data_IF_773306259692
#
_entry.id   IF_773306259692
#
_cell.length_a   1.000
_cell.length_b   1.000
_cell.length_c   1.000
_cell.angle_alpha   90.00
_cell.angle_beta   90.00
_cell.angle_gamma   90.00
#
_symmetry.space_group_name_H-M   'P 1'
#
loop_
_entity.id
_entity.type
_entity.pdbx_description
1 polymer ?
#
# COMPACT_ATOMS: atom_id res chain seq x y z
N UNK A 1 8.98 18.09 2.63
CA UNK A 1 8.69 16.90 3.51
C UNK A 1 7.59 16.00 4.00
N UNK A 2 7.79 14.70 3.05
CA UNK A 2 6.44 14.01 3.22
C UNK A 2 6.18 13.46 4.76
N UNK A 3 5.12 13.52 5.44
CA UNK A 3 4.86 12.88 6.61
C UNK A 3 3.39 12.09 6.48
N UNK A 4 4.34 10.93 7.06
CA UNK A 4 3.53 9.87 6.95
C UNK A 4 2.62 9.79 8.81
N UNK A 5 1.44 10.26 8.80
CA UNK A 5 0.66 10.18 10.19
C UNK A 5 0.03 9.27 10.11
N UNK A 6 -0.64 8.77 11.18
CA UNK A 6 -1.11 7.54 11.50
C UNK A 6 -2.22 7.82 12.78
N UNK A 7 -3.40 7.26 12.22
CA UNK A 7 -4.86 7.59 13.62
C UNK A 7 -5.74 6.83 13.88
N UNK A 8 -5.77 6.44 15.06
CA UNK A 8 -6.84 5.66 15.67
C UNK A 8 -8.07 5.98 16.02
N UNK A 9 -9.39 5.44 15.94
CA UNK A 9 -10.30 6.49 16.58
C UNK A 9 -10.88 5.06 17.35
N UNK A 10 -11.62 5.27 18.25
CA UNK A 10 -12.95 4.26 18.50
C UNK A 10 -14.18 4.60 18.25
N UNK A 11 -15.07 4.31 17.51
CA UNK A 11 -16.39 4.83 17.23
C UNK A 11 -17.56 4.19 18.21
N UNK A 12 -17.80 5.15 18.98
CA UNK A 12 -18.73 4.87 20.02
C UNK A 12 -20.09 5.32 19.39
N UNK A 13 -20.33 6.28 18.45
CA UNK A 13 -21.55 6.74 17.87
C UNK A 13 -21.31 7.79 16.62
N UNK A 14 -22.25 6.87 15.96
CA UNK A 14 -22.34 8.00 14.62
C UNK A 14 -24.02 8.82 15.18
N UNK A 15 -23.65 9.59 16.12
CA UNK A 15 -24.50 11.08 15.75
C UNK A 15 -23.47 12.24 15.84
N UNK A 16 -24.42 12.89 15.46
CA UNK A 16 -23.59 14.63 15.00
C UNK A 16 -22.70 14.71 15.78
N UNK A 17 -21.30 14.99 15.29
CA UNK A 17 -20.26 15.42 16.00
C UNK A 17 -20.02 16.59 16.35
N UNK A 18 -20.33 16.75 17.68
CA UNK A 18 -19.27 17.92 18.33
C UNK A 18 -17.62 17.80 18.57
N UNK A 19 -17.15 17.91 17.25
CA UNK A 19 -15.84 18.72 17.15
C UNK A 19 -14.88 18.32 17.82
N UNK A 20 -14.59 17.53 18.59
CA UNK A 20 -13.58 16.85 19.16
C UNK A 20 -13.38 15.58 18.75
N UNK A 21 -12.07 15.34 17.70
CA UNK A 21 -11.52 14.47 17.37
C UNK A 21 -10.61 13.89 18.94
N UNK A 22 -11.04 12.63 19.52
CA UNK A 22 -9.96 11.72 20.31
C UNK A 22 -8.95 11.59 19.50
N UNK A 23 -7.85 12.19 20.42
CA UNK A 23 -6.07 11.64 19.79
C UNK A 23 -5.63 10.45 20.31
N UNK A 24 -5.19 10.10 19.17
CA UNK A 24 -3.57 8.99 19.71
C UNK A 24 -3.08 10.06 19.74
N UNK A 25 -1.85 10.87 20.06
CA UNK A 25 -0.86 11.68 19.46
C UNK A 25 0.02 10.97 19.73
N UNK A 26 1.37 10.80 18.80
CA UNK A 26 2.46 10.63 19.36
C UNK A 26 2.86 11.57 20.67
N UNK A 27 2.87 10.94 21.79
CA UNK A 27 3.55 11.29 23.03
C UNK A 27 4.82 10.32 23.59
N UNK A 28 6.06 10.91 23.27
CA UNK A 28 7.23 10.74 24.18
C UNK A 28 6.68 10.62 25.50
N UNK A 29 6.60 9.53 26.18
CA UNK A 29 5.97 9.56 27.59
C UNK A 29 6.19 8.14 28.29
N UNK A 30 6.89 8.04 29.00
CA UNK A 30 7.18 6.68 29.44
C UNK A 30 6.30 6.13 29.78
N UNK A 31 6.18 4.40 29.29
CA UNK A 31 5.37 3.77 29.48
C UNK A 31 4.38 3.20 28.58
N UNK A 32 4.26 2.70 27.68
CA UNK A 32 3.69 1.70 27.35
C UNK A 32 4.49 1.38 25.70
N UNK A 33 4.42 -0.03 25.64
CA UNK A 33 4.65 -1.18 24.15
C UNK A 33 5.17 -0.19 22.98
N UNK A 34 5.82 -0.69 22.65
CA UNK A 34 6.67 0.14 21.67
C UNK A 34 6.88 -1.07 21.11
N UNK A 35 6.56 -1.29 19.52
CA UNK A 35 6.96 -2.05 18.32
C UNK A 35 6.16 -2.25 17.19
N UNK A 36 6.99 -2.19 16.24
CA UNK A 36 6.33 -3.00 14.83
C UNK A 36 6.84 -4.14 14.34
N UNK A 37 7.13 -5.33 15.77
CA UNK A 37 7.57 -6.54 15.89
C UNK A 37 6.54 -6.84 16.31
N UNK A 38 5.08 -6.06 17.09
CA UNK A 38 4.10 -6.66 17.88
C UNK A 38 3.26 -7.74 17.75
N UNK A 39 3.01 -7.41 16.03
CA UNK A 39 2.24 -8.37 15.49
C UNK A 39 2.71 -9.53 14.73
N UNK A 40 4.44 -9.52 15.28
CA UNK A 40 4.78 -11.27 15.22
C UNK A 40 4.61 -12.61 15.84
N UNK A 41 3.40 -13.14 15.63
CA UNK A 41 2.67 -14.30 16.25
C UNK A 41 3.56 -15.95 16.16
N UNK A 42 4.27 -15.84 15.00
CA UNK A 42 4.73 -16.90 14.48
C UNK A 42 6.17 -16.62 13.89
N UNK A 43 7.04 -18.05 13.43
CA UNK A 43 8.09 -17.74 12.06
C UNK A 43 7.29 -17.52 11.20
N UNK A 44 6.13 -18.26 10.89
CA UNK A 44 5.48 -17.51 9.58
C UNK A 44 5.26 -16.00 9.25
N UNK A 45 5.07 -15.37 10.50
CA UNK A 45 5.18 -13.72 10.08
C UNK A 45 6.10 -12.97 10.04
N UNK A 46 7.45 -13.85 10.67
CA UNK A 46 9.39 -13.13 9.92
C UNK A 46 9.00 -13.48 8.90
N UNK A 47 8.67 -15.01 8.18
CA UNK A 47 8.96 -14.84 7.06
C UNK A 47 8.24 -13.87 5.93
N UNK A 48 7.25 -13.66 6.06
CA UNK A 48 5.82 -12.41 5.59
C UNK A 48 7.03 -10.82 5.48
N UNK A 49 7.08 -10.94 6.83
CA UNK A 49 7.53 -9.55 7.00
C UNK A 49 8.95 -9.42 6.29
N UNK A 50 9.83 -10.08 6.57
CA UNK A 50 10.66 -9.98 5.21
C UNK A 50 10.60 -10.54 4.27
N UNK A 51 9.55 -10.94 3.22
CA UNK A 51 9.24 -10.82 2.46
C UNK A 51 8.49 -10.00 1.83
N UNK A 52 7.57 -9.04 2.59
CA UNK A 52 7.61 -7.56 1.98
C UNK A 52 8.35 -6.60 2.01
N UNK A 53 9.61 -6.66 3.11
CA UNK A 53 10.45 -5.90 3.16
C UNK A 53 11.24 -5.66 1.97
N UNK A 54 11.10 -7.19 1.03
CA UNK A 54 12.43 -7.52 0.41
C UNK A 54 11.09 -6.97 -1.31
N UNK A 55 10.45 -6.97 -1.47
CA UNK A 55 9.46 -6.44 -2.21
C UNK A 55 9.39 -5.24 -2.70
N UNK A 56 9.44 -4.22 -1.32
CA UNK A 56 8.88 -3.21 -1.74
C UNK A 56 10.20 -2.21 -1.69
N UNK A 57 11.42 -2.81 -1.05
CA UNK A 57 12.49 -2.10 -1.10
C UNK A 57 13.79 -2.61 -2.49
N UNK A 58 12.79 -2.62 -3.43
CA UNK A 58 13.67 -3.45 -5.01
C UNK A 58 14.25 -2.06 -5.40
N UNK A 59 15.21 -1.92 -5.83
CA UNK A 59 15.72 -0.69 -6.64
C UNK A 59 15.30 -0.69 -8.16
N UNK A 60 15.41 0.40 -8.72
CA UNK A 60 14.66 0.30 -10.48
C UNK A 60 15.74 -0.25 -10.85
N UNK A 61 15.25 -1.44 -11.88
CA UNK A 61 15.67 -2.21 -12.86
C UNK A 61 16.28 -3.55 -12.39
N UNK A 62 15.96 -4.08 -10.95
CA UNK A 62 15.91 -5.11 -10.49
C UNK A 62 14.94 -6.17 -11.12
N UNK A 63 15.51 -7.41 -11.89
CA UNK A 63 14.28 -8.28 -12.63
C UNK A 63 14.26 -9.04 -11.13
N UNK A 64 13.23 -9.81 -11.36
CA UNK A 64 11.93 -10.26 -10.29
C UNK A 64 12.71 -11.51 -10.08
N UNK A 65 14.30 -11.64 -10.09
CA UNK A 65 14.69 -13.48 -9.89
C UNK A 65 15.48 -13.57 -8.77
N UNK A 66 14.57 -14.74 -8.16
CA UNK A 66 15.36 -14.80 -6.96
C UNK A 66 16.52 -15.05 -6.99
N UNK A 67 17.64 -14.36 -7.53
CA UNK A 67 19.00 -14.43 -7.03
C UNK A 67 19.44 -14.49 -5.82
N UNK A 68 20.74 -15.68 -5.70
CA UNK A 68 21.44 -15.63 -4.75
C UNK A 68 21.38 -14.84 -3.67
N UNK A 69 21.31 -13.34 -4.39
CA UNK A 69 21.54 -11.78 -3.02
C UNK A 69 20.57 -11.96 -2.27
N UNK A 70 19.23 -11.68 -2.84
CA UNK A 70 18.05 -11.92 -2.23
C UNK A 70 17.57 -12.68 -1.25
N UNK A 71 18.29 -14.25 -1.69
CA UNK A 71 17.89 -15.51 -0.48
C UNK A 71 18.87 -15.91 0.51
N UNK A 72 19.46 -14.81 0.23
CA UNK A 72 21.19 -14.33 1.37
C UNK A 72 20.59 -13.33 2.12
N UNK A 73 20.23 -12.04 1.71
CA UNK A 73 19.58 -11.38 2.69
C UNK A 73 18.51 -11.70 3.07
N UNK A 74 17.36 -12.41 2.83
CA UNK A 74 16.39 -13.32 3.07
C UNK A 74 16.86 -13.75 4.95
N UNK A 75 17.77 -14.61 4.65
CA UNK A 75 18.34 -15.44 5.29
C UNK A 75 18.47 -14.69 7.05
N UNK A 76 19.62 -13.45 6.44
CA UNK A 76 20.41 -12.41 7.64
C UNK A 76 18.89 -11.74 8.32
N UNK A 77 18.17 -11.26 7.56
CA UNK A 77 16.64 -10.32 8.29
C UNK A 77 16.17 -11.23 8.78
N UNK A 78 15.72 -12.70 8.21
CA UNK A 78 15.27 -13.45 9.09
C UNK A 78 15.99 -14.25 10.58
N UNK A 79 17.19 -14.27 10.32
CA UNK A 79 17.78 -14.30 11.52
C UNK A 79 17.69 -13.49 12.89
N UNK A 80 17.47 -11.89 12.42
CA UNK A 80 17.75 -10.80 13.22
C UNK A 80 16.19 -10.66 13.16
N UNK A 81 15.54 -10.85 13.07
CA UNK A 81 14.24 -10.62 13.27
C UNK A 81 13.89 -11.35 14.29
N UNK A 82 14.17 -12.40 14.11
CA UNK A 82 13.84 -14.05 14.70
C UNK A 82 14.13 -13.43 16.27
N UNK A 83 15.75 -13.21 15.88
CA UNK A 83 16.33 -12.98 17.36
C UNK A 83 15.54 -11.75 18.01
N UNK A 84 15.70 -10.76 17.31
CA UNK A 84 14.54 -9.63 18.26
C UNK A 84 13.56 -10.25 18.93
N UNK A 85 12.38 -11.09 18.06
CA UNK A 85 11.22 -11.84 18.43
C UNK A 85 11.41 -12.47 19.83
N UNK A 86 12.54 -13.35 19.48
CA UNK A 86 12.61 -14.37 20.45
C UNK A 86 13.86 -13.58 21.88
N UNK A 87 14.02 -13.30 21.64
CA UNK A 87 15.09 -12.77 22.77
C UNK A 87 15.15 -11.54 23.33
N UNK A 88 14.57 -10.51 22.44
CA UNK A 88 14.28 -9.35 23.19
C UNK A 88 13.69 -8.90 23.75
N UNK A 89 13.61 -7.91 25.08
CA UNK A 89 12.75 -7.27 25.05
C UNK A 89 11.74 -6.41 25.06
N UNK A 90 10.25 -5.85 25.26
CA UNK A 90 9.27 -5.15 24.62
C UNK A 90 9.50 -4.13 23.74
N UNK A 91 10.62 -3.43 24.62
CA UNK A 91 10.78 -2.27 23.61
C UNK A 91 11.96 -2.07 22.82
N UNK A 92 12.71 -3.60 22.74
CA UNK A 92 13.68 -3.48 21.61
C UNK A 92 13.03 -4.19 20.58
N UNK A 93 11.82 -4.93 20.89
CA UNK A 93 10.95 -5.44 19.52
C UNK A 93 10.31 -4.50 18.39
N UNK A 94 11.11 -3.90 17.65
CA UNK A 94 11.33 -2.80 16.71
C UNK A 94 12.05 -2.77 15.82
N UNK A 95 12.14 -2.30 14.54
CA UNK A 95 12.96 -2.44 13.38
C UNK A 95 14.38 -1.16 13.82
N UNK A 96 14.45 -0.32 14.72
CA UNK A 96 15.50 0.25 15.17
C UNK A 96 16.98 -0.65 15.75
N UNK A 97 16.06 -1.46 16.34
CA UNK A 97 16.99 -2.73 16.81
C UNK A 97 17.78 -3.73 15.63
N UNK A 98 16.86 -3.82 14.39
CA UNK A 98 16.76 -4.38 13.89
C UNK A 98 18.06 -3.56 12.81
N UNK A 99 18.04 -2.32 12.55
CA UNK A 99 19.09 -1.35 12.41
C UNK A 99 20.74 -1.19 12.81
N UNK A 100 19.82 -1.62 14.29
CA UNK A 100 21.25 -1.57 14.74
C UNK A 100 22.35 -2.93 14.91
N UNK A 101 21.67 -4.01 14.96
CA UNK A 101 21.90 -5.33 14.93
C UNK A 101 22.80 -5.36 13.47
N UNK A 102 21.72 -4.58 12.50
CA UNK A 102 22.46 -4.66 11.20
C UNK A 102 24.33 -4.17 10.76
N UNK A 103 24.10 -2.50 11.86
CA UNK A 103 24.90 -1.84 12.05
C UNK A 103 26.58 -3.07 12.54
N UNK A 104 25.73 -3.69 13.34
CA UNK A 104 27.14 -4.49 14.47
C UNK A 104 27.54 -5.51 13.95
N UNK A 105 27.01 -6.24 13.05
CA UNK A 105 27.32 -7.10 12.20
C UNK A 105 28.35 -6.85 11.15
N UNK A 106 28.99 -6.29 11.06
CA UNK A 106 30.16 -5.81 10.60
C UNK A 106 31.62 -6.98 10.38
N UNK A 107 31.94 -7.00 9.34
CA UNK A 107 32.88 -8.42 8.65
C UNK A 107 33.89 -7.73 8.37
N UNK A 108 35.45 -8.25 9.00
CA UNK A 108 36.59 -8.01 7.97
C UNK A 108 36.68 -9.07 6.67
N UNK A 109 37.41 -8.57 5.75
CA UNK A 109 37.67 -9.07 4.73
C UNK A 109 39.05 -10.19 4.62
N UNK A 110 39.80 -9.14 5.42
CA UNK A 110 41.41 -9.76 6.01
C UNK A 110 41.44 -10.88 7.02
N UNK A 111 39.93 -11.21 7.38
CA UNK A 111 39.94 -11.63 8.83
C UNK A 111 39.15 -12.68 8.91
N UNK A 112 38.89 -14.11 8.63
CA UNK A 112 38.00 -14.86 8.79
C UNK A 112 37.73 -15.30 9.98
N UNK A 113 38.63 -15.49 10.95
CA UNK A 113 38.41 -15.22 12.52
C UNK A 113 37.93 -14.21 13.08
N UNK A 114 37.44 -13.27 12.37
CA UNK A 114 37.02 -12.12 13.14
C UNK A 114 35.51 -12.03 13.98
N UNK A 115 34.86 -12.03 14.96
CA UNK A 115 33.81 -12.05 15.60
C UNK A 115 33.35 -10.51 15.82
N UNK A 116 31.92 -10.36 15.27
CA UNK A 116 31.21 -9.04 15.74
C UNK A 116 30.28 -9.43 16.78
N UNK A 117 30.09 -8.06 17.56
CA UNK A 117 28.89 -8.66 18.22
C UNK A 117 28.17 -9.31 18.22
N UNK A 118 27.48 -9.19 17.09
CA UNK A 118 25.97 -10.12 16.80
C UNK A 118 26.51 -11.66 16.99
N UNK A 119 27.91 -12.17 16.01
CA UNK A 119 28.30 -13.76 15.98
C UNK A 119 27.84 -13.95 17.39
N UNK A 120 28.48 -13.09 18.50
CA UNK A 120 28.62 -13.76 20.06
C UNK A 120 27.45 -13.54 20.39
N UNK A 121 26.39 -13.15 20.14
CA UNK A 121 24.78 -12.94 20.50
C UNK A 121 24.54 -14.46 20.19
N UNK A 122 24.83 -14.58 18.90
CA UNK A 122 24.55 -15.83 18.03
C UNK A 122 24.69 -17.54 19.11
N UNK A 123 26.36 -16.77 18.87
CA UNK A 123 26.69 -18.04 19.78
C UNK A 123 26.00 -18.33 21.11
N UNK A 124 26.09 -17.16 21.94
CA UNK A 124 25.45 -17.38 22.97
C UNK A 124 24.21 -17.96 23.28
N UNK A 125 23.30 -17.90 22.01
CA UNK A 125 22.00 -18.59 21.86
C UNK A 125 22.35 -19.81 21.68
N UNK A 126 23.02 -20.25 20.55
CA UNK A 126 23.64 -21.37 19.99
C UNK A 126 23.43 -22.57 21.38
N UNK A 127 24.54 -21.47 22.09
CA UNK A 127 24.58 -22.60 23.20
C UNK A 127 23.59 -23.36 24.50
N UNK A 128 23.10 -22.44 24.37
CA UNK A 128 21.88 -22.53 25.00
C UNK A 128 20.77 -23.33 24.16
N UNK A 129 20.50 -22.85 23.41
CA UNK A 129 19.63 -23.74 22.49
C UNK A 129 19.95 -23.93 20.60
N UNK A 130 20.74 -25.17 20.68
CA UNK A 130 21.30 -25.27 19.18
C UNK A 130 20.27 -25.44 17.85
N UNK A 131 19.37 -26.19 18.13
CA UNK A 131 17.49 -25.75 17.07
C UNK A 131 17.56 -24.35 16.96
N UNK A 132 17.61 -23.25 18.13
CA UNK A 132 16.77 -22.47 17.30
C UNK A 132 16.68 -21.59 16.31
N UNK A 133 15.38 -21.44 15.93
CA UNK A 133 15.32 -20.78 15.02
C UNK A 133 15.23 -19.94 14.27
N UNK A 134 16.54 -18.76 14.89
CA UNK A 134 17.27 -17.80 14.60
C UNK A 134 18.36 -18.18 14.38
N UNK A 135 19.18 -19.42 14.92
CA UNK A 135 20.71 -19.99 15.04
C UNK A 135 20.89 -20.44 13.41
N UNK A 136 19.45 -21.38 13.67
CA UNK A 136 19.31 -21.99 12.17
C UNK A 136 19.72 -21.24 11.03
N UNK A 137 18.85 -19.65 10.80
CA UNK A 137 19.09 -19.00 9.78
C UNK A 137 20.19 -18.25 9.60
N UNK A 138 20.15 -17.90 10.80
CA UNK A 138 22.26 -17.43 10.98
C UNK A 138 22.74 -18.30 10.44
N UNK A 139 23.12 -19.50 11.09
CA UNK A 139 24.18 -20.08 10.27
C UNK A 139 24.02 -20.71 8.44
N UNK A 140 23.13 -20.36 8.38
CA UNK A 140 22.79 -20.79 6.87
C UNK A 140 23.63 -19.42 5.97
N UNK A 141 23.01 -18.29 6.36
CA UNK A 141 23.81 -17.12 6.03
C UNK A 141 24.84 -17.01 6.66
N UNK A 142 25.92 -17.55 7.16
CA UNK A 142 27.09 -17.59 7.60
C UNK A 142 28.18 -18.31 6.78
N UNK A 143 27.69 -18.99 6.21
CA UNK A 143 27.84 -20.04 4.81
C UNK A 143 28.47 -19.59 4.14
N UNK A 144 28.04 -17.83 3.87
CA UNK A 144 28.71 -17.18 2.81
C UNK A 144 29.92 -16.38 3.74
N UNK A 145 31.18 -16.38 3.58
CA UNK A 145 32.39 -15.55 3.94
C UNK A 145 33.10 -14.44 3.48
N UNK A 146 33.60 -13.93 3.49
CA UNK A 146 34.81 -12.82 3.40
C UNK A 146 33.84 -11.64 2.26
N UNK A 147 34.13 -11.65 1.09
CA UNK A 147 33.77 -10.39 0.47
C UNK A 147 31.98 -10.40 0.16
N UNK A 148 31.99 -11.93 0.18
CA UNK A 148 30.02 -12.33 -0.12
C UNK A 148 29.00 -11.58 1.13
N UNK A 149 29.63 -11.76 2.07
CA UNK A 149 28.90 -11.84 3.62
C UNK A 149 29.07 -10.14 3.63
N UNK A 150 30.09 -9.45 3.24
CA UNK A 150 29.85 -8.00 3.14
C UNK A 150 29.02 -7.33 2.49
N UNK A 151 29.25 -7.92 1.28
CA UNK A 151 28.06 -7.66 -0.17
C UNK A 151 27.11 -7.60 0.32
N UNK A 152 26.26 -8.85 0.90
CA UNK A 152 25.09 -9.39 1.59
C UNK A 152 24.69 -7.63 2.49
N UNK A 153 25.68 -7.58 3.48
CA UNK A 153 25.29 -6.47 4.70
C UNK A 153 24.95 -5.76 4.11
N UNK A 154 26.12 -5.01 2.79
CA UNK A 154 25.51 -3.68 2.44
C UNK A 154 24.59 -3.71 1.72
N UNK A 155 23.73 -4.59 1.19
CA UNK A 155 22.82 -4.76 0.16
C UNK A 155 22.01 -4.64 0.73
N UNK A 156 21.78 -5.51 2.26
CA UNK A 156 21.01 -5.45 3.61
C UNK A 156 20.47 -3.86 3.99
N UNK A 157 21.89 -3.10 4.49
CA UNK A 157 21.82 -1.56 4.99
C UNK A 157 21.24 -0.71 3.56
N UNK A 158 21.53 -1.22 2.41
CA UNK A 158 20.92 -0.18 1.66
C UNK A 158 19.62 -0.17 1.44
N UNK A 159 18.95 -1.39 1.47
CA UNK A 159 17.43 -1.42 1.42
C UNK A 159 16.27 -0.83 2.83
N UNK A 160 17.67 -0.42 3.43
CA UNK A 160 16.60 -0.11 4.98
C UNK A 160 17.19 1.26 5.03
N UNK A 161 18.31 1.98 4.49
CA UNK A 161 18.26 3.23 4.17
C UNK A 161 17.06 4.53 4.78
N UNK A 162 16.42 4.14 3.86
CA UNK A 162 15.11 5.04 4.82
C UNK A 162 14.80 5.35 5.75
N UNK A 163 14.90 4.27 7.00
CA UNK A 163 14.36 4.13 8.03
C UNK A 163 15.96 4.90 8.88
N UNK A 164 16.95 5.04 8.57
CA UNK A 164 17.99 6.43 9.00
C UNK A 164 17.92 7.43 9.41
N UNK A 165 16.28 8.19 8.78
CA UNK A 165 15.42 9.05 8.86
C UNK A 165 14.81 9.47 10.38
N UNK A 166 15.62 9.96 10.78
CA UNK A 166 15.08 10.40 12.09
C UNK A 166 13.92 10.09 12.82
N UNK A 167 13.07 10.79 11.80
CA UNK A 167 11.69 10.98 12.16
C UNK A 167 11.11 9.79 11.94
N UNK A 168 11.34 8.94 11.07
CA UNK A 168 10.78 7.47 10.72
C UNK A 168 10.98 7.02 11.77
N UNK A 169 12.58 6.75 12.06
CA UNK A 169 13.27 5.81 13.52
C UNK A 169 12.23 6.19 14.66
N UNK A 170 11.63 7.20 14.73
CA UNK A 170 10.46 7.62 15.99
C UNK A 170 9.06 7.06 15.62
N UNK A 171 9.18 7.34 14.74
CA UNK A 171 7.56 6.94 14.54
C UNK A 171 7.64 5.00 14.44
N UNK A 172 8.68 4.20 14.03
CA UNK A 172 8.68 2.98 13.92
C UNK A 172 9.62 2.53 15.24
N UNK A 173 9.87 3.48 16.38
CA UNK A 173 10.09 3.21 18.04
C UNK A 173 9.09 2.26 18.93
N UNK A 174 7.72 2.39 18.58
CA UNK A 174 6.85 1.79 18.99
C UNK A 174 5.73 2.16 18.79
N UNK A 175 4.25 1.35 19.26
CA UNK A 175 3.13 0.73 18.82
C UNK A 175 1.61 1.54 19.37
N UNK A 176 1.72 2.92 18.61
CA UNK A 176 0.60 3.31 19.00
C UNK A 176 -1.00 2.93 18.17
N UNK A 177 -0.79 2.04 16.89
CA UNK A 177 -2.00 2.02 16.42
C UNK A 177 -2.95 0.33 16.84
N UNK A 178 -2.40 -0.37 17.33
CA UNK A 178 -2.89 -1.35 17.92
C UNK A 178 -3.96 -2.01 17.01
N UNK A 179 -3.13 -2.36 16.23
CA UNK A 179 -3.77 -3.72 14.78
C UNK A 179 -4.41 -4.21 15.10
N UNK A 180 -3.76 -5.04 16.16
CA UNK A 180 -4.90 -6.51 16.64
C UNK A 180 -5.75 -6.25 17.30
N UNK A 181 -5.91 -5.18 17.73
CA UNK A 181 -7.42 -4.21 18.07
C UNK A 181 -8.42 -3.96 17.15
N UNK A 182 -7.80 -4.23 15.79
CA UNK A 182 -8.64 -3.80 14.90
C UNK A 182 -9.63 -4.26 14.68
N UNK A 183 -11.61 -4.18 14.35
CA UNK A 183 -12.19 -5.69 13.48
C UNK A 183 -12.89 -6.31 15.59
N UNK A 184 -12.19 -5.68 16.58
CA UNK A 184 -13.03 -5.75 17.36
C UNK A 184 -14.02 -4.72 18.10
N UNK A 185 -13.81 -3.58 17.91
CA UNK A 185 -14.48 -2.55 18.45
C UNK A 185 -14.52 -1.87 17.09
N UNK A 186 -15.27 -0.73 16.47
CA UNK A 186 -15.52 0.34 15.84
C UNK A 186 -14.49 0.94 16.02
N UNK A 187 -13.30 1.36 14.53
CA UNK A 187 -12.24 1.67 15.19
C UNK A 187 -12.53 2.55 13.64
N UNK A 188 -12.05 3.72 13.62
CA UNK A 188 -11.14 4.65 12.13
C UNK A 188 -10.01 4.59 11.73
N UNK A 189 -8.70 3.66 10.87
CA UNK A 189 -7.21 4.08 11.15
C UNK A 189 -7.51 4.82 9.59
N UNK A 190 -6.54 5.80 9.81
CA UNK A 190 -6.16 7.35 8.58
C UNK A 190 -4.92 6.48 8.62
N UNK A 191 -4.11 6.30 6.97
CA UNK A 191 -3.16 6.43 6.79
C UNK A 191 -2.81 7.81 5.43
N UNK A 192 -2.32 8.45 5.76
CA UNK A 192 -1.71 9.39 5.29
C UNK A 192 -0.27 9.28 4.68
N UNK A 193 -0.32 9.37 3.81
CA UNK A 193 1.09 9.95 2.83
C UNK A 193 1.11 10.35 1.60
N UNK A 194 2.22 10.86 0.86
CA UNK A 194 2.63 11.43 -0.24
C UNK A 194 2.01 10.83 -1.57
N UNK A 195 1.33 12.15 -2.14
CA UNK A 195 1.43 11.51 -3.64
C UNK A 195 2.24 11.51 -4.48
N UNK A 196 3.23 12.23 -4.12
CA UNK A 196 4.32 12.75 -5.18
C UNK A 196 5.29 11.91 -4.57
N UNK A 197 5.92 11.55 -3.47
CA UNK A 197 6.90 11.00 -3.06
C UNK A 197 6.81 9.47 -2.49
N UNK A 198 7.28 8.59 -3.56
CA UNK A 198 7.65 6.92 -3.11
C UNK A 198 7.84 6.27 -2.40
N UNK A 199 9.62 7.07 -1.34
CA UNK A 199 10.08 6.94 -0.27
C UNK A 199 9.98 5.88 0.76
N UNK A 200 8.19 5.93 0.94
CA UNK A 200 8.05 5.68 2.13
C UNK A 200 6.71 4.65 2.26
N UNK A 201 6.55 4.36 0.42
CA UNK A 201 5.33 3.15 0.48
C UNK A 201 5.54 1.76 0.86
N UNK A 202 6.89 1.36 1.07
CA UNK A 202 7.05 0.35 1.54
C UNK A 202 6.26 0.01 3.34
N UNK A 203 6.39 0.96 3.67
CA UNK A 203 5.69 1.49 4.71
C UNK A 203 4.37 1.12 5.30
N UNK A 204 3.55 1.46 4.22
CA UNK A 204 2.37 1.35 4.59
C UNK A 204 2.04 -0.33 3.62
N UNK A 205 2.84 -0.44 2.34
CA UNK A 205 2.61 -1.72 2.44
C UNK A 205 3.10 -3.34 3.35
N UNK A 206 3.94 -2.89 4.24
CA UNK A 206 4.40 -3.40 5.61
C UNK A 206 3.34 -3.52 6.72
N UNK A 207 2.78 -2.03 6.70
CA UNK A 207 0.92 -2.38 7.53
C UNK A 207 0.20 -2.78 7.02
N UNK A 208 -0.29 -2.71 5.81
CA UNK A 208 -1.49 -3.05 5.46
C UNK A 208 -1.56 -4.87 5.52
N UNK A 209 0.15 -5.39 4.85
CA UNK A 209 0.20 -7.09 4.94
C UNK A 209 0.13 -7.43 6.30
N UNK A 210 0.70 -6.74 7.48
CA UNK A 210 0.74 -7.09 8.66
C UNK A 210 -0.62 -7.12 9.04
N UNK A 211 -1.34 -6.04 9.00
CA UNK A 211 -3.18 -5.83 9.16
C UNK A 211 -3.60 -6.58 8.62
N UNK A 212 -3.98 -6.79 7.53
CA UNK A 212 -4.77 -8.27 6.65
C UNK A 212 -4.44 -9.62 7.75
N UNK A 213 -3.49 -10.06 7.60
CA UNK A 213 -2.75 -11.38 7.94
C UNK A 213 -3.20 -11.61 9.48
N UNK A 214 -3.05 -10.25 10.93
CA UNK A 214 -3.91 -10.23 11.98
C UNK A 214 -5.52 -10.56 11.73
N UNK A 215 -6.05 -9.36 11.38
CA UNK A 215 -7.33 -9.84 10.95
C UNK A 215 -7.96 -11.18 10.55
N UNK A 216 -7.01 -11.68 9.46
CA UNK A 216 -7.47 -12.82 9.32
C UNK A 216 -6.94 -14.15 10.32
N UNK A 217 -6.42 -14.26 10.84
CA UNK A 217 -5.38 -15.55 12.18
C UNK A 217 -6.45 -14.92 13.02
N UNK A 218 -6.72 -13.44 13.39
CA UNK A 218 -7.83 -12.90 14.70
C UNK A 218 -9.15 -13.74 14.80
N UNK A 219 -9.70 -13.24 13.11
CA UNK A 219 -10.82 -13.75 12.79
C UNK A 219 -10.74 -15.72 12.90
N UNK A 220 -9.97 -16.45 12.30
CA UNK A 220 -10.03 -17.88 12.07
C UNK A 220 -9.74 -18.29 13.97
N UNK A 221 -9.02 -17.72 14.25
CA UNK A 221 -8.61 -18.17 15.82
C UNK A 221 -9.28 -17.59 17.14
N UNK A 222 -9.61 -16.71 17.00
CA UNK A 222 -10.22 -16.49 18.27
C UNK A 222 -11.74 -15.95 17.62
N UNK A 223 -12.53 -15.84 16.82
CA UNK A 223 -14.03 -15.27 16.07
C UNK A 223 -14.59 -16.58 15.60
N UNK A 224 -13.68 -17.61 15.12
CA UNK A 224 -14.57 -18.98 14.69
C UNK A 224 -14.98 -19.04 12.99
N UNK A 225 -14.04 -17.95 12.66
CA UNK A 225 -14.01 -17.52 11.04
C UNK A 225 -14.58 -16.13 10.78
N UNK A 226 -15.31 -15.42 11.77
CA UNK A 226 -15.61 -14.37 11.44
C UNK A 226 -15.28 -13.17 12.84
N UNK A 227 -14.86 -11.79 11.90
CA UNK A 227 -14.80 -10.89 12.86
C UNK A 227 -16.00 -10.11 13.35
N UNK A 228 -15.93 -9.72 14.68
CA UNK A 228 -17.36 -9.27 15.22
C UNK A 228 -17.90 -8.19 14.36
N UNK A 229 -16.67 -7.29 14.04
CA UNK A 229 -16.80 -5.57 13.40
C UNK A 229 -16.23 -5.92 12.09
N UNK A 230 -17.09 -5.58 11.05
CA UNK A 230 -17.07 -5.30 9.50
C UNK A 230 -15.62 -4.61 9.58
N UNK A 231 -14.36 -4.82 9.49
CA UNK A 231 -13.62 -3.78 8.67
C UNK A 231 -13.07 -3.99 6.90
N UNK A 232 -13.21 -2.47 6.48
CA UNK A 232 -13.50 -1.75 5.28
C UNK A 232 -12.28 -1.36 5.19
N UNK A 233 -11.45 -2.14 4.32
CA UNK A 233 -10.04 -1.18 3.61
C UNK A 233 -9.92 -0.46 2.60
N UNK A 234 -9.96 0.85 3.00
CA UNK A 234 -10.06 1.81 1.45
C UNK A 234 -8.75 2.23 0.65
N UNK A 235 -8.59 1.77 0.18
CA UNK A 235 -7.00 2.23 -0.51
C UNK A 235 -7.25 2.87 -1.91
N UNK A 236 -7.02 4.35 -1.13
CA UNK A 236 -6.82 5.56 -2.36
C UNK A 236 -5.57 5.01 -3.01
N UNK A 237 -5.50 5.75 -4.61
CA UNK A 237 -3.98 5.37 -5.02
C UNK A 237 -3.68 4.12 -4.81
N UNK A 238 -3.97 3.15 -5.09
CA UNK A 238 -3.74 1.80 -4.52
C UNK A 238 -2.15 1.39 -5.19
N UNK A 239 -1.82 2.12 -6.11
CA UNK A 239 -0.54 1.77 -7.23
C UNK A 239 0.24 2.27 -5.82
N UNK A 240 0.13 3.69 -5.10
CA UNK A 240 1.21 4.45 -4.46
C UNK A 240 1.77 3.53 -3.01
N UNK A 241 1.07 2.34 -2.38
CA UNK A 241 1.25 1.82 -1.39
C UNK A 241 1.91 0.68 -1.36
N UNK A 242 2.98 0.31 -2.12
CA UNK A 242 3.46 -0.39 -2.39
C UNK A 242 3.25 -1.76 -2.95
N UNK A 243 3.59 -2.63 -2.91
CA UNK A 243 2.79 -4.26 -3.28
C UNK A 243 2.60 -4.87 -1.76
N UNK A 244 1.67 -4.96 -1.76
CA UNK A 244 1.13 -6.48 -0.66
C UNK A 244 1.46 -7.99 -1.18
N UNK A 245 2.09 -8.44 -0.53
CA UNK A 245 2.37 -10.49 -1.07
C UNK A 245 1.29 -11.04 -1.13
N UNK A 246 1.13 -11.86 -2.22
CA UNK A 246 0.03 -12.77 -2.34
C UNK A 246 -1.01 -12.02 -2.18
N UNK A 247 -1.80 -10.41 -2.80
CA UNK A 247 -3.02 -9.99 -2.33
C UNK A 247 -3.69 -10.23 -3.07
N UNK A 248 -3.89 -10.97 -4.56
CA UNK A 248 -4.24 -12.43 -5.24
C UNK A 248 -5.03 -12.97 -4.73
N UNK A 249 -4.40 -14.05 -3.38
CA UNK A 249 -5.08 -14.68 -2.86
C UNK A 249 -5.91 -14.51 -1.48
N UNK A 250 -5.11 -12.98 -1.01
CA UNK A 250 -5.84 -12.47 0.45
C UNK A 250 -7.11 -12.03 -0.15
N UNK A 251 -7.28 -11.29 -1.10
CA UNK A 251 -8.44 -10.81 -1.98
C UNK A 251 -9.93 -11.67 -2.19
N UNK A 252 -9.17 -13.09 -2.47
CA UNK A 252 -10.12 -14.27 -2.43
C UNK A 252 -10.78 -14.74 -1.17
N UNK A 253 -9.88 -14.45 0.16
CA UNK A 253 -10.50 -14.89 0.96
C UNK A 253 -10.98 -14.60 2.03
N UNK A 254 -10.77 -13.00 2.42
CA UNK A 254 -11.21 -11.99 3.17
C UNK A 254 -12.35 -11.77 3.64
N UNK A 255 -13.09 -12.34 2.08
CA UNK A 255 -14.38 -11.87 2.50
C UNK A 255 -15.65 -12.84 3.50
N UNK A 256 -14.95 -13.79 3.36
CA UNK A 256 -15.88 -14.65 4.63
C UNK A 256 -15.31 -14.62 6.15
N UNK A 257 -14.34 -13.71 6.54
CA UNK A 257 -14.07 -13.43 8.12
C UNK A 257 -14.50 -11.83 7.89
N UNK A 258 -15.28 -11.26 7.20
CA UNK A 258 -15.83 -9.65 7.71
C UNK A 258 -14.45 -8.63 7.35
N UNK A 259 -14.42 -9.41 6.13
CA UNK A 259 -13.09 -7.86 5.94
C UNK A 259 -13.64 -8.04 4.47
N UNK A 260 -13.17 -6.26 3.81
CA UNK A 260 -13.37 -6.01 2.78
C UNK A 260 -12.50 -4.87 2.16
N UNK A 261 -12.04 -4.86 1.04
CA UNK A 261 -11.18 -3.79 0.29
C UNK A 261 -11.79 -3.31 -1.16
N UNK A 262 -11.26 -1.63 -0.99
CA UNK A 262 -11.63 -1.01 -1.79
C UNK A 262 -10.40 -0.33 -2.25
N UNK A 263 -10.02 -1.01 -3.72
CA UNK A 263 -8.98 -0.55 -4.57
C UNK A 263 -9.35 0.39 -5.57
N UNK A 264 -8.63 1.82 -5.59
CA UNK A 264 -8.55 2.58 -6.25
C UNK A 264 -7.77 2.98 -7.15
N UNK A 265 -8.10 3.08 -8.38
CA UNK A 265 -7.07 3.18 -9.26
C UNK A 265 -7.00 4.01 -10.40
N UNK A 266 -5.92 4.74 -11.01
CA UNK A 266 -6.14 5.82 -12.09
C UNK A 266 -6.53 5.04 -13.36
N UNK A 267 -5.73 3.87 -13.56
CA UNK A 267 -5.71 2.75 -14.84
C UNK A 267 -5.72 1.50 -14.11
N UNK A 268 -6.15 0.27 -14.64
CA UNK A 268 -5.79 -1.05 -14.64
C UNK A 268 -4.49 -1.44 -15.19
N UNK A 269 -3.64 -0.38 -16.26
CA UNK A 269 -1.79 -0.75 -16.44
C UNK A 269 -1.67 -0.81 -15.08
N UNK A 270 -1.66 0.09 -13.99
CA UNK A 270 -1.09 0.62 -13.13
C UNK A 270 -1.15 -1.08 -11.81
N UNK A 271 -2.02 -1.48 -11.75
CA UNK A 271 -2.42 -2.95 -11.14
C UNK A 271 -1.36 -4.11 -12.15
N UNK A 272 -1.81 -4.34 -13.34
CA UNK A 272 -0.88 -4.71 -14.15
C UNK A 272 0.73 -4.87 -14.13
N UNK A 273 0.94 -3.15 -13.98
CA UNK A 273 2.69 -3.34 -13.68
C UNK A 273 3.07 -3.54 -11.87
N UNK A 274 2.17 -3.74 -11.53
CA UNK A 274 2.93 -3.91 -9.98
C UNK A 274 2.58 -5.38 -9.70
N UNK A 275 1.56 -6.10 -10.13
CA UNK A 275 0.89 -7.53 -10.11
C UNK A 275 0.87 -8.61 -10.81
N UNK A 276 1.72 -8.07 -12.22
CA UNK A 276 1.75 -8.84 -13.54
C UNK A 276 0.15 -9.66 -13.82
N UNK A 277 0.66 -10.70 -13.82
CA UNK A 277 -0.59 -12.10 -14.15
C UNK A 277 -1.55 -12.32 -13.32
N UNK A 278 -0.72 -11.64 -11.73
CA UNK A 278 -2.01 -11.78 -10.56
C UNK A 278 -3.04 -10.88 -10.79
N UNK A 279 -2.88 -9.65 -11.56
CA UNK A 279 -3.77 -8.56 -11.87
C UNK A 279 -5.28 -8.84 -12.17
N UNK A 280 -5.06 -9.77 -13.08
CA UNK A 280 -6.84 -10.65 -13.69
C UNK A 280 -7.13 -11.12 -12.57
N UNK A 281 -6.39 -11.77 -11.49
CA UNK A 281 -7.08 -12.38 -10.33
C UNK A 281 -7.71 -11.57 -9.48
N UNK A 282 -6.96 -10.66 -9.03
CA UNK A 282 -7.70 -9.39 -7.93
C UNK A 282 -8.67 -8.73 -8.83
N UNK A 283 -8.80 -8.18 -9.63
CA UNK A 283 -9.96 -7.69 -10.77
C UNK A 283 -10.94 -8.55 -10.57
N UNK A 284 -11.00 -10.25 -10.88
CA UNK A 284 -12.00 -11.09 -11.06
C UNK A 284 -12.13 -10.88 -9.45
N UNK A 285 -11.69 -11.30 -8.74
CA UNK A 285 -12.12 -11.30 -6.85
C UNK A 285 -13.09 -10.15 -6.69
N UNK A 286 -12.97 -9.06 -7.08
CA UNK A 286 -13.87 -7.72 -6.98
C UNK A 286 -15.06 -7.80 -7.87
N UNK A 287 -16.16 -8.19 -6.32
CA UNK A 287 -18.18 -8.19 -6.67
C UNK A 287 -18.18 -6.70 -7.71
N UNK A 288 -17.71 -6.01 -7.25
CA UNK A 288 -18.18 -4.17 -7.65
C UNK A 288 -16.84 -3.92 -8.36
N UNK A 289 -17.38 -3.30 -9.45
CA UNK A 289 -16.64 -2.48 -10.63
C UNK A 289 -17.10 -0.92 -10.43
N UNK A 290 -16.91 0.33 -10.40
CA UNK A 290 -17.17 1.34 -10.46
C UNK A 290 -16.20 2.02 -11.53
N UNK A 291 -16.33 2.46 -12.57
CA UNK A 291 -15.60 3.11 -13.60
C UNK A 291 -15.94 4.50 -13.80
N UNK A 292 -15.52 5.46 -13.42
CA UNK A 292 -15.60 6.97 -12.96
C UNK A 292 -15.17 7.93 -14.72
N UNK A 293 -14.45 7.19 -15.83
CA UNK A 293 -13.46 7.62 -16.45
C UNK A 293 -12.18 7.92 -16.98
N UNK A 294 -11.75 7.87 -18.18
CA UNK A 294 -10.46 7.38 -18.15
C UNK A 294 -10.33 7.50 -19.95
N UNK A 295 -8.93 7.90 -19.97
CA UNK A 295 -8.92 7.71 -21.79
C UNK A 295 -7.54 6.54 -21.79
N UNK A 296 -7.10 5.71 -21.06
CA UNK A 296 -6.14 4.75 -21.44
C UNK A 296 -6.39 3.65 -21.88
N UNK A 297 -5.84 3.37 -22.59
CA UNK A 297 -6.84 2.26 -23.85
C UNK A 297 -6.67 1.30 -23.18
N UNK A 298 -6.13 0.25 -22.19
CA UNK A 298 -6.72 -0.93 -21.41
C UNK A 298 -7.62 -1.17 -20.54
N UNK A 299 -7.72 0.03 -20.04
CA UNK A 299 -9.30 0.17 -19.66
C UNK A 299 -10.57 0.85 -20.12
N UNK A 300 -10.16 1.35 -20.92
CA UNK A 300 -11.27 1.27 -22.18
C UNK A 300 -11.68 -0.03 -23.02
N UNK A 301 -10.65 -0.65 -23.65
CA UNK A 301 -11.17 -2.09 -24.14
C UNK A 301 -11.92 -3.13 -23.12
N UNK A 302 -10.83 -3.06 -22.00
CA UNK A 302 -11.54 -4.33 -20.81
C UNK A 302 -12.86 -4.10 -20.68
N UNK A 303 -13.09 -2.46 -20.33
CA UNK A 303 -14.55 -1.85 -20.07
C UNK A 303 -15.15 -1.89 -20.89
N UNK A 304 -15.09 -2.27 -22.39
CA UNK A 304 -16.14 -2.36 -23.47
C UNK A 304 -16.28 -3.94 -23.30
N UNK A 305 -15.52 -4.55 -23.38
CA UNK A 305 -15.66 -6.39 -23.49
C UNK A 305 -16.44 -6.87 -22.18
N UNK A 306 -16.10 -5.91 -21.13
CA UNK A 306 -16.95 -6.37 -20.14
C UNK A 306 -18.26 -6.33 -19.98
N UNK A 307 -18.72 -5.08 -21.17
CA UNK A 307 -19.92 -4.48 -20.77
C UNK A 307 -20.52 -5.30 -21.59
N UNK A 308 -20.14 -5.99 -22.80
CA UNK A 308 -20.64 -7.34 -23.67
C UNK A 308 -21.33 -6.81 -24.71
N UNK A 309 -22.17 -7.66 -25.66
CA UNK A 309 -22.50 -7.46 -26.67
C UNK A 309 -24.16 -7.17 -27.09
N UNK A 310 -24.70 -6.68 -27.83
CA UNK A 310 -26.30 -6.52 -27.80
C UNK A 310 -26.30 -7.01 -29.33
N UNK A 311 -27.20 -7.71 -29.78
CA UNK A 311 -27.61 -8.16 -30.94
C UNK A 311 -28.30 -7.22 -31.77
N UNK A 312 -27.75 -6.75 -32.64
CA UNK A 312 -28.20 -6.34 -33.81
C UNK A 312 -28.83 -6.71 -34.81
N UNK A 313 -30.57 -6.04 -35.90
CA UNK A 313 -30.69 -6.42 -37.15
C UNK A 313 -30.12 -5.71 -38.17
N UNK A 314 -29.26 -6.29 -38.87
CA UNK A 314 -28.76 -5.50 -40.08
C UNK A 314 -29.36 -5.89 -41.56
N UNK A 315 -29.99 -5.09 -42.31
CA UNK A 315 -30.95 -5.21 -42.90
C UNK A 315 -29.63 -4.70 -44.23
N UNK A 316 -29.67 -4.86 -45.35
CA UNK A 316 -28.75 -4.63 -46.27
C UNK A 316 -29.33 -5.35 -47.76
N UNK A 317 -29.73 -3.67 -48.31
CA UNK A 317 -30.20 -3.96 -49.36
C UNK A 317 -29.55 -3.87 -50.62
N UNK A 318 -29.54 -4.97 -51.71
CA UNK A 318 -29.01 -4.78 -52.38
C UNK A 318 -29.56 -4.28 -54.04
N UNK A 319 -29.61 -3.83 -54.78
CA UNK A 319 -29.82 -3.29 -56.18
C UNK A 319 -28.93 -3.37 -57.67
N UNK A 320 -29.31 -4.71 -57.98
CA UNK A 320 -28.63 -4.61 -59.48
C UNK A 320 -28.74 -4.32 -60.73
N UNK A 321 -28.63 -3.51 -61.02
CA UNK A 321 -28.46 -2.38 -62.17
C UNK A 321 -28.31 -3.15 -63.66
N UNK A 322 -29.39 -4.52 -64.08
CA UNK A 322 -29.51 -4.90 -65.16
C UNK A 322 -30.26 -4.29 -65.87
N UNK A 323 -30.59 -5.16 -66.99
CA UNK A 323 -31.95 -4.82 -67.50
C UNK A 323 -33.32 -5.20 -66.99
N UNK A 324 -33.03 -6.40 -65.91
CA UNK A 324 -34.14 -6.64 -65.11
C UNK A 324 -33.70 -5.96 -63.46
N UNK A 325 -33.91 -5.13 -63.02
CA UNK A 325 -33.83 -4.46 -61.68
C UNK A 325 -34.42 -5.70 -61.04
N UNK A 326 -33.46 -5.99 -59.88
CA UNK A 326 -33.53 -6.94 -58.50
C UNK A 326 -33.08 -6.42 -57.37
N UNK A 327 -34.26 -6.65 -56.76
CA UNK A 327 -33.97 -5.87 -55.26
C UNK A 327 -33.88 -7.39 -54.61
N UNK A 328 -32.76 -7.33 -53.72
CA UNK A 328 -32.48 -8.64 -52.85
C UNK A 328 -32.27 -7.54 -51.08
N UNK A 329 -33.42 -7.90 -50.07
CA UNK A 329 -33.12 -8.03 -49.20
C UNK A 329 -32.20 -8.88 -48.26
N UNK A 330 -31.07 -8.81 -47.74
CA UNK A 330 -30.51 -9.71 -46.73
C UNK A 330 -30.84 -9.25 -45.24
N UNK A 331 -31.39 -10.21 -44.59
CA UNK A 331 -30.86 -9.87 -42.99
C UNK A 331 -30.06 -10.67 -42.58
N UNK A 332 -29.44 -10.33 -41.70
CA UNK A 332 -28.46 -10.49 -40.71
C UNK A 332 -28.21 -10.09 -39.79
N UNK A 333 -28.11 -10.82 -38.75
CA UNK A 333 -27.76 -10.66 -36.96
C UNK A 333 -26.55 -10.35 -36.75
N UNK A 334 -26.20 -9.63 -36.37
CA UNK A 334 -24.61 -9.17 -35.77
C UNK A 334 -24.94 -8.76 -34.36
N UNK A 335 -23.62 -8.86 -33.61
CA UNK A 335 -23.27 -8.34 -32.52
C UNK A 335 -22.96 -6.99 -32.35
N UNK A 336 -22.99 -6.28 -32.06
CA UNK A 336 -22.34 -4.87 -31.45
C UNK A 336 -22.19 -4.38 -30.48
N UNK A 337 -20.99 -3.83 -29.90
CA UNK A 337 -20.60 -3.75 -28.46
C UNK A 337 -21.66 -2.75 -27.86
N UNK A 338 -22.01 -3.15 -26.78
CA UNK A 338 -22.70 -2.14 -25.96
C UNK A 338 -22.49 -0.41 -25.55
N UNK A 339 -21.26 -0.59 -25.52
CA UNK A 339 -20.11 0.54 -26.05
C UNK A 339 -18.71 0.53 -26.29
N UNK A 340 -18.76 1.17 -27.05
CA UNK A 340 -17.42 0.92 -27.95
C UNK A 340 -16.12 1.62 -26.67
N UNK A 341 -14.77 1.46 -27.39
CA UNK A 341 -13.83 1.94 -26.83
C UNK A 341 -14.04 3.37 -26.52
N UNK A 342 -14.37 4.28 -27.99
CA UNK A 342 -14.15 5.63 -28.06
C UNK A 342 -16.01 6.34 -27.83
N UNK A 343 -17.09 5.56 -27.10
CA UNK A 343 -17.85 5.94 -26.44
C UNK A 343 -17.49 5.66 -25.49
N UNK A 344 -16.96 4.77 -24.68
CA UNK A 344 -16.41 5.22 -23.13
C UNK A 344 -15.93 6.10 -23.00
N UNK A 345 -14.68 6.64 -24.02
CA UNK A 345 -13.28 7.16 -23.96
C UNK A 345 -14.33 9.28 -23.79
N UNK A 346 -15.03 9.01 -24.27
CA UNK A 346 -16.30 10.38 -24.94
C UNK A 346 -17.23 10.52 -23.73
N UNK A 347 -17.01 9.79 -22.76
CA UNK A 347 -18.58 9.48 -21.38
C UNK A 347 -18.20 11.09 -20.81
N UNK A 348 -19.30 11.52 -20.73
CA UNK A 348 -20.01 12.73 -19.88
C UNK A 348 -19.06 12.77 -18.47
N UNK A 349 -18.38 13.67 -18.05
CA UNK A 349 -18.02 13.65 -16.71
C UNK A 349 -18.38 13.63 -15.63
N UNK A 350 -20.03 13.81 -15.70
CA UNK A 350 -20.90 13.14 -14.84
C UNK A 350 -21.30 12.08 -14.75
N UNK A 351 -21.40 11.08 -15.67
CA UNK A 351 -21.64 9.44 -15.72
C UNK A 351 -20.34 8.64 -15.27
N UNK A 352 -20.84 7.78 -14.86
CA UNK A 352 -20.51 6.04 -14.29
C UNK A 352 -20.92 5.21 -14.77
N UNK A 353 -19.87 4.26 -14.73
CA UNK A 353 -20.41 2.69 -15.00
C UNK A 353 -20.57 1.75 -13.91
N UNK A 354 -21.35 1.48 -13.48
CA UNK A 354 -21.41 0.53 -12.49
C UNK A 354 -21.52 -1.01 -13.06
N UNK A 355 -20.58 -1.85 -12.31
CA UNK A 355 -21.04 -2.79 -12.54
C UNK A 355 -20.94 -3.83 -11.28
N UNK A 356 -22.09 -4.69 -10.71
CA UNK A 356 -22.06 -5.96 -9.98
C UNK A 356 -22.50 -7.26 -10.50
N UNK A 357 -21.71 -8.16 -9.75
CA UNK A 357 -21.24 -9.45 -9.76
C UNK A 357 -23.25 -9.76 -9.85
N UNK A 358 -23.37 -10.59 -11.19
CA UNK A 358 -25.01 -11.37 -10.90
C UNK A 358 -25.92 -10.06 -11.49
N UNK A 359 -25.59 -8.78 -11.45
CA UNK A 359 -26.48 -7.74 -11.90
C UNK A 359 -25.62 -7.28 -13.73
N UNK A 360 -27.18 -6.75 -14.19
CA UNK A 360 -26.30 -5.62 -15.52
C UNK A 360 -25.77 -4.64 -15.15
N UNK A 361 -24.96 -4.00 -16.53
CA UNK A 361 -24.47 -3.26 -16.03
C UNK A 361 -25.30 -1.73 -15.87
N UNK A 362 -24.65 -0.76 -14.87
CA UNK A 362 -25.51 0.40 -14.61
C UNK A 362 -25.19 1.32 -15.34
N UNK A 363 -25.33 2.30 -16.22
CA UNK A 363 -25.14 3.62 -16.67
C UNK A 363 -25.73 4.72 -15.89
N UNK A 364 -25.07 5.49 -15.10
CA UNK A 364 -25.81 6.51 -13.61
C UNK A 364 -24.99 7.66 -13.78
N UNK A 365 -25.47 8.64 -12.96
CA UNK A 365 -24.70 9.65 -12.75
C UNK A 365 -23.82 9.10 -11.36
N UNK A 366 -22.83 10.13 -11.46
CA UNK A 366 -22.00 10.19 -10.72
C UNK A 366 -22.52 11.46 -9.60
N UNK A 367 -22.56 10.45 -7.93
CA UNK A 367 -22.99 11.24 -7.38
C UNK A 367 -22.14 12.25 -6.53
N UNK A 368 -23.36 13.76 -6.60
CA UNK A 368 -22.83 15.14 -6.10
C UNK A 368 -22.42 14.91 -4.64
N UNK A 369 -21.32 14.96 -4.44
CA UNK A 369 -21.23 14.93 -2.51
C UNK A 369 -21.51 16.29 -2.09
N UNK A 370 -21.69 17.17 -2.17
CA UNK A 370 -22.21 18.31 -2.05
C UNK A 370 -23.51 18.38 -2.01
N UNK A 371 -24.32 17.39 -1.69
CA UNK A 371 -26.13 16.94 -1.42
C UNK A 371 -25.81 16.22 -0.25
N UNK A 372 -24.56 15.20 0.19
CA UNK A 372 -24.79 14.48 1.47
C UNK A 372 -24.16 15.41 2.36
N UNK A 373 -25.43 14.81 3.57
CA UNK A 373 -25.93 15.13 4.99
C UNK A 373 -24.39 16.08 5.38
N UNK A 374 -23.31 14.83 5.51
CA UNK A 374 -22.06 15.59 5.82
C UNK A 374 -21.29 16.72 5.44
N UNK A 375 -21.49 16.90 4.15
CA UNK A 375 -20.77 17.72 3.35
C UNK A 375 -20.39 19.03 4.15
N UNK A 376 -21.12 19.66 4.87
CA UNK A 376 -20.57 20.65 5.60
C UNK A 376 -19.57 20.43 6.36
N UNK A 377 -19.23 18.90 6.94
CA UNK A 377 -18.67 19.15 7.89
C UNK A 377 -17.01 18.66 6.98
N UNK A 378 -16.59 18.40 5.74
CA UNK A 378 -15.71 18.76 4.89
C UNK A 378 -14.95 20.20 4.99
N UNK A 379 -13.39 20.21 5.08
CA UNK A 379 -12.40 21.35 4.36
C UNK A 379 -12.87 22.10 2.93
N UNK A 380 -13.59 21.41 1.92
CA UNK A 380 -14.40 22.04 0.96
C UNK A 380 -15.41 22.64 1.41
N UNK A 381 -16.09 22.31 1.96
CA UNK A 381 -17.40 23.83 2.80
C UNK A 381 -17.13 24.50 3.65
N UNK A 382 -16.09 24.06 4.09
CA UNK A 382 -15.58 25.18 5.46
C UNK A 382 -14.01 24.92 5.86
N UNK A 383 -13.10 25.82 5.22
CA UNK A 383 -11.86 25.72 5.40
C UNK A 383 -11.31 25.34 6.99
N UNK A 384 -12.17 26.13 8.33
CA UNK A 384 -11.89 25.72 9.70
C UNK A 384 -12.34 24.50 10.04
N UNK A 385 -13.08 23.45 8.77
CA UNK A 385 -13.12 22.59 9.05
C UNK A 385 -11.67 21.19 8.86
N UNK A 386 -10.70 22.19 7.90
CA UNK A 386 -9.68 21.57 7.98
C UNK A 386 -8.57 20.66 9.32
N UNK A 387 -8.62 19.79 9.11
CA UNK A 387 -7.80 18.89 10.08
C UNK A 387 -5.95 19.74 10.00
N UNK A 388 -5.38 20.19 11.39
CA UNK A 388 -4.42 20.60 11.47
C UNK A 388 -3.69 19.71 11.89
N UNK A 389 -2.84 18.43 11.36
CA UNK A 389 -1.91 18.15 12.14
C UNK A 389 -1.23 18.42 12.84
N UNK A 390 -0.51 19.46 12.81
CA UNK A 390 0.75 20.18 12.93
C UNK A 390 0.18 20.61 14.66
N UNK A 391 -1.23 21.11 14.55
CA UNK A 391 -1.26 21.42 16.14
C UNK A 391 -2.36 20.45 16.88
N UNK A 392 -2.76 19.02 16.27
CA UNK A 392 -2.63 18.31 17.35
C UNK A 392 -1.79 17.19 17.79
N UNK A 393 -0.52 17.62 17.13
CA UNK A 393 0.59 16.56 17.47
C UNK A 393 1.36 17.73 18.49
N UNK A 394 1.39 18.60 18.06
CA UNK A 394 2.15 19.69 19.18
C UNK A 394 1.06 21.17 19.61
N UNK A 395 0.35 21.28 20.66
CA UNK A 395 -0.71 21.96 21.50
C UNK A 395 -0.26 23.45 21.28
N UNK A 396 1.16 23.00 21.15
CA UNK A 396 1.86 24.90 21.26
C UNK A 396 2.25 25.25 20.30
N UNK A 397 2.03 24.74 19.49
CA UNK A 397 2.51 25.21 17.47
C UNK A 397 1.78 26.20 17.48
N UNK A 398 2.43 27.67 17.59
CA UNK A 398 1.82 28.65 16.97
C UNK A 398 2.26 28.59 15.18
N UNK A 399 1.37 28.50 14.39
CA UNK A 399 1.95 28.26 13.01
C UNK A 399 3.06 30.11 13.07
N UNK A 400 3.88 29.73 12.34
CA UNK A 400 4.87 30.44 11.85
C UNK A 400 3.97 31.36 10.53
N UNK A 401 3.65 33.00 10.91
CA UNK A 401 3.33 33.66 9.74
C UNK A 401 3.81 33.56 8.37
N UNK A 402 3.11 32.97 7.70
CA UNK A 402 3.51 32.84 6.06
C UNK A 402 4.70 34.05 6.12
N UNK A 403 5.96 33.82 5.85
CA UNK A 403 6.68 34.89 5.82
C UNK A 403 6.25 35.07 4.07
N UNK A 404 5.53 36.61 4.23
CA UNK A 404 5.19 37.45 2.89
C UNK A 404 6.23 36.79 2.07
N UNK A 405 6.55 36.38 1.18
CA UNK A 405 7.87 36.60 0.39
C UNK A 405 7.95 37.61 -0.58
N UNK A 406 8.43 38.16 -0.03
CA UNK A 406 8.83 39.94 -1.16
C UNK A 406 9.31 39.76 -2.81
N UNK A 407 8.21 39.65 -3.62
CA UNK A 407 8.83 39.28 -4.57
C UNK A 407 9.41 40.42 -5.65
N UNK A 408 10.97 39.94 -5.23
CA UNK A 408 11.70 40.86 -6.03
C UNK A 408 11.36 40.65 -7.40
N UNK A 409 10.54 41.84 -7.90
CA UNK A 409 11.06 41.76 -9.72
C UNK A 409 12.10 42.34 -10.11
N UNK A 410 12.96 41.25 -10.90
CA UNK A 410 14.18 42.08 -11.21
C UNK A 410 13.69 42.43 -13.11
N UNK A 411 13.14 43.48 -13.04
CA UNK A 411 13.25 44.10 -14.21
C UNK A 411 14.95 43.87 -15.36
N UNK A 412 14.26 43.08 -16.22
CA UNK A 412 15.42 42.58 -17.15
C UNK A 412 15.61 43.82 -17.98
N UNK A 413 15.44 44.81 -17.73
CA UNK A 413 15.53 45.48 -19.05
C UNK A 413 16.64 46.74 -18.82
N UNK A 414 17.83 46.41 -19.19
CA UNK A 414 19.33 47.13 -19.31
C UNK A 414 19.61 46.44 -20.92
N UNK A 415 19.01 46.83 -22.17
CA UNK A 415 20.04 46.98 -23.37
C UNK A 415 21.28 47.35 -23.43
N UNK A 416 22.36 46.72 -23.90
CA UNK A 416 23.44 46.85 -24.23
C UNK A 416 23.75 48.13 -25.14
N UNK A 417 23.75 49.20 -24.51
CA UNK A 417 23.42 50.81 -25.18
C UNK A 417 25.53 50.41 -26.59
N UNK A 418 25.54 50.69 -27.61
CA UNK A 418 25.76 50.90 -28.81
C UNK A 418 27.00 52.14 -28.01
N UNK A 419 28.42 51.96 -28.40
CA UNK A 419 28.89 52.71 -28.13
C UNK A 419 30.25 52.37 -28.89
N UNK A 420 30.82 53.17 -30.17
CA UNK A 420 31.61 53.24 -31.04
C UNK A 420 33.16 52.57 -31.02
#
# INVERSE_FOLDING_TARGET
MSRVSFYTRPYDRLEPYDGKLSRTVLRGGAGSNASLLPDIRSEKDILKLVTTIIVNTKGEGEKASEDFWVKAEKLLYTALIAFIWYEGEEEEKNLNTLLDLLNESETREEDETYQNPVDMLFEELEAKEPQHFAVRQYKKYKMAAGKTAKSILISCGARLAPFDIAELREIMSYDEMELDKIGDRKTALFLIMSDTDTTFNFVIAMLQSQLFNLLCDKADDEYGGRLPVHVRVICDEFANIGQIPQFDKLIATIRSREISASIILQSQSQLKAMYKDSADTILGNCDTTLFLGGKEKTTLKEMSELLGKETIDLYNTSETRSNQKSFGMNYQKTGKQLMTEDEIAVMDGGKCILQIRGARPFFSDKYDITKHKNYRLLSDANEKNRYKVEKELNPQYTPKAEEEVEMITVNLTEEPGDGA
#
